data_IF_812602913587
#
_entry.id   IF_812602913587
#
_cell.length_a   1.000
_cell.length_b   1.000
_cell.length_c   1.000
_cell.angle_alpha   90.00
_cell.angle_beta   90.00
_cell.angle_gamma   90.00
#
_symmetry.space_group_name_H-M   'P 1'
#
loop_
_entity.id
_entity.type
_entity.pdbx_description
1 polymer ?
#
# COMPACT_ATOMS: atom_id res chain seq x y z
N UNK A 1 3.93 3.43 10.50
CA UNK A 1 3.73 2.19 9.74
C UNK A 1 5.30 2.19 9.68
N UNK A 2 5.82 1.09 10.02
CA UNK A 2 6.77 0.06 10.01
C UNK A 2 6.82 -1.53 9.80
N UNK A 3 7.86 -1.76 9.00
CA UNK A 3 7.88 -3.44 8.28
C UNK A 3 8.03 -4.44 9.80
N UNK A 4 7.17 -5.00 10.43
CA UNK A 4 6.84 -5.70 11.41
C UNK A 4 7.85 -6.97 11.45
N UNK A 5 8.14 -7.44 10.15
CA UNK A 5 9.57 -8.95 9.89
C UNK A 5 10.22 -8.45 9.72
N UNK A 6 10.39 -6.89 9.25
CA UNK A 6 12.69 -6.64 8.92
C UNK A 6 12.95 -5.79 10.26
N UNK A 7 14.21 -5.95 10.51
CA UNK A 7 15.50 -5.57 10.94
C UNK A 7 15.41 -4.35 10.72
N UNK A 8 14.84 -4.26 9.28
CA UNK A 8 15.89 -2.76 8.12
C UNK A 8 14.45 -1.75 8.77
N UNK A 9 14.51 -0.69 8.84
CA UNK A 9 14.03 0.60 9.99
C UNK A 9 14.00 1.53 8.43
N UNK A 10 14.20 1.24 7.54
CA UNK A 10 14.50 2.24 6.21
C UNK A 10 12.76 2.26 5.20
N UNK A 11 12.51 1.11 5.41
CA UNK A 11 11.16 1.30 4.82
C UNK A 11 9.99 1.98 5.75
N UNK A 12 9.62 2.86 5.66
CA UNK A 12 8.50 3.39 6.84
C UNK A 12 7.38 3.96 5.95
N UNK A 13 6.19 3.90 6.06
CA UNK A 13 5.24 5.25 5.71
C UNK A 13 4.35 5.81 6.58
N UNK A 14 4.27 6.89 6.32
CA UNK A 14 3.53 7.84 7.61
C UNK A 14 2.27 8.56 6.99
N UNK A 15 1.09 8.84 7.51
CA UNK A 15 -0.03 9.04 7.22
C UNK A 15 -0.18 10.25 8.07
N UNK A 16 -0.15 11.87 7.37
CA UNK A 16 -0.41 13.22 8.39
C UNK A 16 -2.07 12.83 8.12
N UNK A 17 -2.59 13.20 9.20
CA UNK A 17 -4.13 13.44 9.37
C UNK A 17 -4.33 14.64 10.34
N UNK A 18 -3.99 15.79 9.84
CA UNK A 18 -4.49 17.10 10.19
C UNK A 18 -5.85 17.33 11.01
N UNK A 19 -6.48 16.73 10.35
CA UNK A 19 -7.77 17.10 10.38
C UNK A 19 -8.84 16.04 11.47
N UNK A 20 -7.78 15.11 12.18
CA UNK A 20 -8.05 14.00 13.02
C UNK A 20 -9.27 13.06 12.76
N UNK A 21 -9.48 12.65 11.32
CA UNK A 21 -10.49 12.24 10.98
C UNK A 21 -10.51 10.91 11.66
N UNK A 22 -11.41 10.31 11.61
CA UNK A 22 -11.57 8.63 12.03
C UNK A 22 -11.24 7.78 11.01
N UNK A 23 -10.25 7.25 10.90
CA UNK A 23 -9.34 6.40 10.01
C UNK A 23 -9.02 5.00 10.49
N UNK A 24 -10.25 3.92 9.42
CA UNK A 24 -10.07 2.55 10.13
C UNK A 24 -8.72 1.82 10.02
N UNK A 25 -7.81 1.19 10.97
CA UNK A 25 -6.34 0.74 10.39
C UNK A 25 -6.60 -0.77 10.26
N UNK A 26 -6.23 -1.90 9.40
CA UNK A 26 -6.49 -3.25 8.88
C UNK A 26 -5.14 -3.67 9.46
N UNK A 27 -4.51 -4.12 10.18
CA UNK A 27 -3.30 -4.46 10.16
C UNK A 27 -3.22 -5.93 9.40
N UNK A 28 -2.80 -6.76 8.66
CA UNK A 28 -2.93 -7.51 8.16
C UNK A 28 -1.60 -8.52 8.56
N UNK A 29 -1.39 -8.94 9.52
CA UNK A 29 -0.66 -9.00 10.18
C UNK A 29 0.52 -10.74 9.85
N UNK A 30 1.62 -10.51 9.35
CA UNK A 30 2.24 -11.37 8.86
C UNK A 30 2.68 -12.81 10.18
N UNK A 31 2.18 -12.64 10.41
CA UNK A 31 2.51 -13.20 12.23
C UNK A 31 1.30 -14.31 12.63
N UNK A 32 0.09 -13.74 12.69
CA UNK A 32 -1.21 -14.91 13.17
C UNK A 32 -1.86 -15.46 12.28
N UNK A 33 -2.30 -14.84 11.09
CA UNK A 33 -2.81 -15.38 10.00
C UNK A 33 -1.60 -16.15 8.84
N UNK A 34 -1.46 -18.03 8.96
CA UNK A 34 -0.38 -17.70 8.09
C UNK A 34 -0.71 -18.62 6.58
N UNK A 35 -1.89 -17.90 5.71
CA UNK A 35 -2.67 -18.61 4.92
C UNK A 35 -2.83 -17.15 4.02
N UNK A 36 -1.96 -17.17 2.91
CA UNK A 36 -2.04 -16.13 2.12
C UNK A 36 -1.65 -15.18 1.57
N UNK A 37 -0.61 -14.58 0.41
CA UNK A 37 0.08 -13.55 0.31
C UNK A 37 -0.91 -12.17 0.18
N UNK A 38 -0.63 -11.22 1.15
CA UNK A 38 -1.44 -10.30 1.30
C UNK A 38 -0.69 -9.02 1.68
N UNK A 39 -0.82 -7.65 1.85
CA UNK A 39 -0.49 -6.25 2.09
C UNK A 39 -0.10 -5.95 3.58
N UNK A 40 0.87 -5.64 4.21
CA UNK A 40 1.10 -5.49 5.36
C UNK A 40 -0.41 -4.51 5.85
N UNK A 41 -0.87 -3.68 5.05
CA UNK A 41 -1.70 -2.77 5.76
C UNK A 41 -2.48 -2.30 5.05
N UNK A 42 -4.18 -1.82 5.46
CA UNK A 42 -4.95 -0.95 4.60
C UNK A 42 -5.54 -0.48 5.42
N UNK A 43 -5.62 0.52 5.11
CA UNK A 43 -6.67 2.08 5.61
C UNK A 43 -8.17 2.20 4.91
N UNK A 44 -8.66 2.67 5.67
CA UNK A 44 -9.97 2.49 5.46
C UNK A 44 -10.31 4.07 5.69
N UNK A 45 -10.01 5.36 4.39
CA UNK A 45 -10.60 6.37 5.08
C UNK A 45 -12.02 6.93 5.22
N UNK A 46 -12.69 8.33 5.70
CA UNK A 46 -14.23 8.58 5.75
C UNK A 46 -14.28 8.53 4.45
N UNK A 47 -13.65 9.03 3.38
CA UNK A 47 -14.38 8.79 2.08
C UNK A 47 -14.77 7.34 1.56
N UNK A 48 -14.81 6.69 1.86
CA UNK A 48 -14.62 5.16 1.68
C UNK A 48 -13.21 4.53 0.53
N UNK A 49 -12.28 5.63 0.60
CA UNK A 49 -11.30 5.53 -0.18
C UNK A 49 -10.54 4.35 0.36
N UNK A 50 -10.07 3.39 -0.18
CA UNK A 50 -9.03 2.28 0.52
C UNK A 50 -7.72 2.70 0.07
N UNK A 51 -6.43 2.87 1.13
CA UNK A 51 -5.05 2.94 1.13
C UNK A 51 -4.38 1.26 1.26
N UNK A 52 -3.76 0.89 0.54
CA UNK A 52 -3.34 -0.27 0.87
C UNK A 52 -1.74 0.07 0.50
N UNK A 53 -0.84 -1.03 1.77
CA UNK A 53 0.31 -0.20 2.14
C UNK A 53 1.38 -1.99 2.31
N UNK A 54 2.27 -1.26 1.44
CA UNK A 54 3.37 -2.57 1.55
C UNK A 54 4.52 -2.02 1.85
N UNK A 55 5.36 -2.74 3.00
CA UNK A 55 6.47 -2.30 3.69
C UNK A 55 7.66 -3.35 3.46
N UNK A 56 8.76 -3.60 2.27
CA UNK A 56 9.71 -4.45 2.27
C UNK A 56 11.27 -4.13 2.07
N UNK A 57 11.82 -4.98 1.74
CA UNK A 57 13.33 -4.80 1.84
C UNK A 57 13.85 -4.57 0.29
N UNK A 58 13.32 -5.35 -0.68
CA UNK A 58 14.25 -5.01 -2.01
C UNK A 58 13.15 -5.93 -3.34
N UNK A 59 12.10 -7.01 -3.06
CA UNK A 59 11.41 -7.67 -3.89
C UNK A 59 10.26 -6.80 -3.66
N UNK A 60 9.84 -5.57 -4.95
CA UNK A 60 9.10 -5.25 -5.23
C UNK A 60 8.16 -6.15 -6.13
N UNK A 61 8.24 -6.85 -7.19
CA UNK A 61 7.46 -7.72 -7.52
C UNK A 61 6.51 -8.02 -6.75
N UNK A 62 6.94 -8.91 -5.77
CA UNK A 62 6.13 -9.74 -4.44
C UNK A 62 5.43 -8.45 -3.59
N UNK A 63 5.69 -7.66 -3.31
CA UNK A 63 5.09 -6.25 -2.95
C UNK A 63 4.17 -6.30 -3.92
N UNK A 64 3.86 -5.69 -4.74
CA UNK A 64 3.06 -5.83 -5.80
C UNK A 64 1.92 -6.91 -5.67
N UNK A 65 2.13 -8.29 -5.84
CA UNK A 65 1.53 -9.38 -5.24
C UNK A 65 1.08 -9.11 -4.48
N UNK A 66 1.50 -8.94 -3.30
CA UNK A 66 0.78 -8.73 -1.69
C UNK A 66 -0.36 -7.78 -1.98
N UNK A 67 -0.38 -6.67 -2.58
CA UNK A 67 -1.32 -5.56 -2.91
C UNK A 67 -2.50 -5.87 -3.60
N UNK A 68 -2.09 -6.56 -5.00
CA UNK A 68 -3.03 -7.43 -5.90
C UNK A 68 -4.12 -8.44 -4.76
N UNK A 69 -3.37 -9.05 -3.95
CA UNK A 69 -4.37 -10.16 -3.14
C UNK A 69 -4.87 -9.51 -2.21
N UNK A 70 -4.62 -8.33 -1.57
CA UNK A 70 -4.81 -7.54 -0.33
C UNK A 70 -6.67 -6.90 -1.07
N UNK A 71 -6.13 -6.17 -2.56
CA UNK A 71 -7.43 -5.50 -3.32
C UNK A 71 -8.44 -6.47 -3.48
N UNK A 72 -7.78 -7.75 -4.28
CA UNK A 72 -8.98 -9.10 -4.54
C UNK A 72 -9.86 -9.51 -3.28
N UNK A 73 -8.92 -9.58 -1.78
CA UNK A 73 -9.73 -10.24 -0.54
C UNK A 73 -10.41 -8.86 0.09
N UNK A 74 -10.06 -7.58 0.81
CA UNK A 74 -10.89 -7.26 1.20
C UNK A 74 -11.33 -5.49 1.22
N UNK A 75 -11.09 -5.51 -0.55
CA UNK A 75 -12.03 -4.44 -0.88
C UNK A 75 -13.30 -4.75 -1.43
N UNK A 76 -13.94 -3.59 -0.97
CA UNK A 76 -15.55 -3.69 -0.63
C UNK A 76 -16.06 -3.86 -2.01
N UNK A 77 -15.48 -3.19 -2.74
CA UNK A 77 -15.60 -2.99 -4.49
C UNK A 77 -14.30 -2.77 -5.49
N UNK A 78 -13.79 -3.82 -6.21
CA UNK A 78 -12.37 -3.90 -6.39
C UNK A 78 -11.91 -2.43 -7.69
N UNK A 79 -12.85 -2.32 -8.39
CA UNK A 79 -13.31 -1.71 -9.45
C UNK A 79 -13.98 0.00 -9.51
N UNK A 80 -14.42 0.28 -8.80
CA UNK A 80 -15.41 1.62 -8.90
C UNK A 80 -14.93 2.54 -7.66
N UNK A 81 -14.29 1.78 -6.64
CA UNK A 81 -13.50 2.72 -5.55
C UNK A 81 -11.79 3.33 -6.08
N UNK A 82 -11.91 4.49 -6.01
CA UNK A 82 -10.18 5.14 -6.00
C UNK A 82 -9.14 4.42 -4.73
N UNK A 83 -7.95 3.83 -5.05
CA UNK A 83 -7.01 2.96 -3.89
C UNK A 83 -5.98 3.41 -4.56
N UNK A 84 -5.67 3.88 -3.07
CA UNK A 84 -4.23 4.38 -3.20
C UNK A 84 -3.39 3.17 -2.83
N UNK A 85 -2.04 2.67 -3.12
CA UNK A 85 -1.16 1.58 -2.80
C UNK A 85 0.28 2.11 -3.00
N UNK A 86 0.83 2.26 -1.89
CA UNK A 86 2.14 2.89 -1.69
C UNK A 86 3.02 1.07 -1.05
N UNK A 87 4.08 1.12 -2.07
CA UNK A 87 5.23 0.33 -1.68
C UNK A 87 6.33 0.87 -1.33
N UNK A 88 6.81 0.97 -0.37
CA UNK A 88 8.13 1.46 0.48
C UNK A 88 9.36 0.54 0.22
N UNK A 89 10.13 0.46 -0.54
CA UNK A 89 11.61 -0.25 -0.38
C UNK A 89 12.72 -0.05 -0.04
N UNK A 90 13.39 -0.53 0.11
CA UNK A 90 15.00 0.09 0.24
C UNK A 90 15.82 0.09 -0.62
N UNK A 91 15.57 -0.83 -2.09
CA UNK A 91 16.00 -1.05 -2.85
C UNK A 91 15.27 -1.14 -3.99
N UNK A 92 15.02 -0.58 -5.01
CA UNK A 92 13.66 -0.68 -5.97
C UNK A 92 14.75 0.31 -7.19
N UNK A 93 14.95 0.19 -8.27
CA UNK A 93 15.08 0.54 -9.78
C UNK A 93 13.82 1.58 -10.43
N UNK A 94 13.23 2.13 -9.17
CA UNK A 94 11.99 3.22 -9.55
C UNK A 94 11.66 3.69 -10.85
N UNK A 95 12.63 4.37 -11.60
CA UNK A 95 12.47 4.28 -12.98
C UNK A 95 12.44 3.96 -14.35
N UNK A 96 12.38 2.57 -13.81
CA UNK A 96 12.83 1.14 -14.76
C UNK A 96 11.43 1.13 -15.49
N UNK A 97 11.22 0.49 -16.96
CA UNK A 97 10.03 0.62 -17.78
C UNK A 97 9.56 -0.07 -16.94
N UNK A 98 9.83 -1.46 -16.36
CA UNK A 98 9.51 -2.65 -15.70
C UNK A 98 7.77 -1.99 -14.55
N UNK A 99 8.60 -0.93 -13.99
CA UNK A 99 7.96 -0.06 -12.99
C UNK A 99 7.04 0.73 -13.39
N UNK A 100 7.50 1.46 -14.71
CA UNK A 100 6.49 2.40 -15.52
C UNK A 100 5.23 1.24 -15.59
N UNK A 101 5.39 -0.04 -16.59
CA UNK A 101 4.10 -0.64 -17.14
C UNK A 101 3.19 -1.35 -15.92
N UNK A 102 4.15 -1.61 -14.72
CA UNK A 102 3.60 -2.12 -13.97
C UNK A 102 2.35 -1.36 -13.03
N UNK A 103 2.63 -0.01 -13.08
CA UNK A 103 1.70 1.33 -12.78
C UNK A 103 0.88 1.33 -13.47
N UNK A 104 0.87 1.37 -15.08
CA UNK A 104 -0.19 1.16 -15.62
C UNK A 104 -0.95 0.42 -15.92
N UNK A 105 -0.93 -1.42 -16.00
CA UNK A 105 -1.00 -2.48 -15.54
C UNK A 105 -2.15 -2.14 -14.53
N UNK A 106 -1.24 -1.82 -13.17
CA UNK A 106 -2.37 -2.00 -11.96
C UNK A 106 -3.63 -1.07 -11.96
N UNK A 107 -3.03 0.26 -12.80
CA UNK A 107 -4.40 1.07 -12.53
C UNK A 107 -5.41 1.06 -13.35
N UNK A 108 -5.30 0.36 -14.58
CA UNK A 108 -6.19 -0.70 -15.47
C UNK A 108 -6.83 -1.47 -14.83
N UNK A 109 -6.08 -2.62 -13.87
CA UNK A 109 -6.97 -3.38 -13.22
C UNK A 109 -7.66 -3.39 -11.89
N UNK A 110 -7.19 -2.39 -11.42
CA UNK A 110 -7.67 -2.25 -9.82
C UNK A 110 -8.52 -0.45 -9.95
N UNK A 111 -8.08 0.22 -10.84
CA UNK A 111 -8.72 1.45 -10.39
C UNK A 111 -7.97 2.04 -9.69
N UNK A 112 -6.51 2.07 -9.74
CA UNK A 112 -5.93 2.40 -8.34
C UNK A 112 -4.59 2.60 -8.78
N UNK A 113 -3.81 4.08 -8.05
CA UNK A 113 -2.98 4.90 -8.03
C UNK A 113 -1.68 3.75 -7.00
N UNK A 114 -0.60 3.21 -7.75
CA UNK A 114 0.16 2.65 -7.59
C UNK A 114 1.57 3.62 -7.10
N UNK A 115 2.21 4.08 -6.04
CA UNK A 115 3.04 4.69 -5.55
C UNK A 115 4.36 3.78 -4.85
N UNK A 116 5.56 3.33 -5.56
CA UNK A 116 6.44 2.98 -5.19
C UNK A 116 7.83 4.10 -5.18
N UNK A 117 8.60 4.08 -3.87
CA UNK A 117 9.87 5.08 -3.28
C UNK A 117 10.66 3.92 -2.72
N UNK A 118 12.05 4.32 -2.39
CA UNK A 118 13.05 3.83 -1.53
C UNK A 118 12.58 4.71 -0.57
N UNK A 119 13.15 4.27 0.70
CA UNK A 119 12.58 4.91 2.03
C UNK A 119 11.28 5.31 2.52
N UNK A 120 11.31 6.10 3.04
CA UNK A 120 10.48 6.60 3.80
C UNK A 120 9.30 7.39 2.48
N UNK A 121 7.95 6.99 2.82
CA UNK A 121 6.66 7.87 2.45
C UNK A 121 6.21 8.72 3.28
N UNK A 122 5.80 9.63 2.91
CA UNK A 122 4.84 11.18 4.00
C UNK A 122 3.80 11.04 2.55
N UNK A 123 2.44 10.43 3.23
CA UNK A 123 1.14 11.10 2.30
C UNK A 123 0.14 11.85 3.37
N UNK A 124 -0.57 12.91 3.47
CA UNK A 124 -1.90 13.72 3.55
C UNK A 124 -3.00 13.24 3.64
N UNK A 125 -3.97 12.87 4.50
CA UNK A 125 -4.87 13.14 4.44
C UNK A 125 -5.83 14.22 4.37
N UNK A 126 -5.91 15.21 3.80
CA UNK A 126 -6.85 17.00 3.93
C UNK A 126 -7.97 16.26 4.25
N UNK A 127 -9.15 15.00 3.71
CA UNK A 127 -10.00 15.10 3.74
C UNK A 127 -11.21 16.17 2.66
N UNK A 128 -11.95 15.64 2.49
CA UNK A 128 -13.13 16.65 1.92
C UNK A 128 -13.25 17.33 3.06
N UNK A 129 -13.56 18.75 3.32
CA UNK A 129 -14.00 19.61 4.10
C UNK A 129 -15.35 19.74 3.62
#
# INVERSE_FOLDING_TARGET
>A
MTDPGSRNKRSKFRLHNPNRATIKVVQVDDCVIKEGIRCDYLLILPNEEEVYIELKGSNVQHAVEQIERGIELLSCNCKSLIKLCFISSTRCPINSTEIQNLKKKFKQKYNAKLFIKNGEISYTYEGNS
#
